data_IF_848185240036
#
_entry.id   IF_848185240036
#
_cell.length_a   1.000
_cell.length_b   1.000
_cell.length_c   1.000
_cell.angle_alpha   90.00
_cell.angle_beta   90.00
_cell.angle_gamma   90.00
#
_symmetry.space_group_name_H-M   'P 1'
#
loop_
_entity.id
_entity.type
_entity.pdbx_description
1 polymer ?
#
# COMPACT_ATOMS: atom_id res chain seq x y z
N UNK A 1 21.99 5.02 -17.09
CA UNK A 1 22.24 4.63 -16.14
C UNK A 1 21.09 3.89 -15.17
N UNK A 2 21.90 2.60 -14.62
CA UNK A 2 21.02 1.94 -13.68
C UNK A 2 20.86 2.05 -12.56
N UNK A 3 19.99 3.21 -12.29
CA UNK A 3 19.24 3.43 -10.43
C UNK A 3 18.86 1.89 -9.88
N UNK A 4 20.39 1.28 -9.55
CA UNK A 4 19.70 0.36 -8.32
C UNK A 4 18.58 0.43 -6.96
N UNK A 5 17.73 -0.03 -6.39
CA UNK A 5 16.69 0.36 -6.17
C UNK A 5 17.48 -0.32 -4.26
N UNK A 6 17.90 0.61 -3.71
CA UNK A 6 17.82 0.22 -2.75
C UNK A 6 16.94 -0.51 -1.54
N UNK A 7 17.29 -1.64 -1.01
CA UNK A 7 16.72 -2.36 -0.01
C UNK A 7 16.07 -1.43 1.25
N UNK A 8 14.11 -1.75 0.42
CA UNK A 8 13.41 -1.46 1.83
C UNK A 8 13.42 -0.10 2.32
N UNK A 9 12.78 0.93 1.68
CA UNK A 9 12.43 2.19 2.16
C UNK A 9 12.28 2.97 0.93
N UNK A 10 10.90 3.78 1.14
CA UNK A 10 10.19 4.93 -0.04
C UNK A 10 11.30 5.59 -0.67
N UNK A 11 11.47 4.78 -1.61
CA UNK A 11 12.24 6.10 -3.15
C UNK A 11 11.96 6.92 -3.25
N UNK A 12 12.47 8.12 -3.01
CA UNK A 12 11.76 9.52 -3.86
C UNK A 12 11.35 9.27 -5.08
N UNK A 13 10.92 9.97 -6.26
CA UNK A 13 11.23 9.67 -7.90
C UNK A 13 12.17 10.19 -8.48
N UNK A 14 13.14 9.31 -9.35
CA UNK A 14 14.57 9.89 -9.48
C UNK A 14 13.97 10.94 -10.51
N UNK A 15 14.83 12.28 -10.02
CA UNK A 15 15.03 13.16 -10.87
C UNK A 15 16.74 13.63 -11.01
N UNK A 16 17.33 14.50 -11.74
CA UNK A 16 18.54 14.87 -11.69
C UNK A 16 19.19 15.29 -10.43
N UNK A 17 20.09 15.57 -10.76
CA UNK A 17 20.94 16.24 -9.52
C UNK A 17 20.49 17.89 -9.97
N UNK A 18 20.68 18.11 -10.90
CA UNK A 18 20.30 19.73 -11.54
C UNK A 18 18.30 19.98 -11.06
N UNK A 19 17.59 19.26 -11.11
CA UNK A 19 16.48 19.30 -10.76
C UNK A 19 16.27 19.35 -9.46
N UNK A 20 16.64 18.67 -8.58
CA UNK A 20 17.19 18.45 -7.17
C UNK A 20 17.70 20.36 -6.51
N UNK A 21 18.32 21.05 -7.54
CA UNK A 21 18.80 22.04 -7.11
C UNK A 21 17.84 23.24 -7.77
N UNK A 22 17.31 23.24 -8.77
CA UNK A 22 16.42 24.20 -9.20
C UNK A 22 14.96 24.04 -8.78
N UNK A 23 14.68 22.67 -7.72
CA UNK A 23 13.14 23.03 -7.71
C UNK A 23 13.66 23.68 -6.09
N UNK A 24 14.77 23.89 -5.67
CA UNK A 24 15.08 24.20 -4.29
C UNK A 24 14.80 25.89 -4.73
N UNK A 25 14.91 26.83 -5.64
CA UNK A 25 14.72 28.04 -5.74
C UNK A 25 13.30 28.78 -6.22
N UNK A 26 13.63 29.78 -5.29
CA UNK A 26 12.31 30.19 -5.28
C UNK A 26 11.61 31.08 -5.85
N UNK A 27 12.72 31.37 -7.22
CA UNK A 27 12.67 31.49 -8.75
C UNK A 27 12.57 30.73 -10.12
N UNK A 28 12.26 29.39 -9.21
CA UNK A 28 12.38 28.42 -9.84
C UNK A 28 11.23 28.61 -11.14
N UNK A 29 10.40 28.08 -12.45
CA UNK A 29 9.73 28.16 -13.23
C UNK A 29 9.56 27.37 -13.69
N UNK A 30 8.49 26.64 -13.63
CA UNK A 30 7.63 25.27 -13.72
C UNK A 30 6.22 25.19 -14.44
N UNK A 31 5.59 24.20 -15.06
CA UNK A 31 4.41 24.52 -15.43
C UNK A 31 3.60 23.01 -15.44
N UNK A 32 2.24 22.85 -15.60
CA UNK A 32 2.02 21.68 -15.91
C UNK A 32 0.90 21.35 -17.04
N UNK A 33 1.22 20.06 -17.84
CA UNK A 33 0.51 20.06 -18.50
C UNK A 33 -0.41 18.64 -17.82
N UNK A 34 -1.73 17.97 -18.59
CA UNK A 34 -2.32 16.38 -18.75
C UNK A 34 -2.83 16.33 -19.69
N UNK A 35 -3.35 14.91 -19.98
CA UNK A 35 -3.71 14.09 -21.14
C UNK A 35 -4.70 13.46 -19.91
N UNK A 36 -6.35 13.75 -20.68
CA UNK A 36 -7.55 12.73 -20.85
C UNK A 36 -7.64 12.19 -21.62
N UNK A 37 -7.76 10.90 -21.32
CA UNK A 37 -7.92 9.40 -22.68
C UNK A 37 -9.56 9.16 -22.31
N UNK A 38 -10.26 8.88 -23.14
CA UNK A 38 -11.50 8.63 -22.24
C UNK A 38 -11.22 6.96 -23.56
N UNK A 39 -12.58 5.79 -22.92
CA UNK A 39 -12.46 4.81 -22.62
C UNK A 39 -12.69 4.68 -24.60
N UNK A 40 -13.03 5.56 -25.29
CA UNK A 40 -13.47 5.47 -26.35
C UNK A 40 -12.12 5.50 -27.03
N UNK A 41 -10.99 5.61 -26.24
CA UNK A 41 -9.55 6.44 -26.88
C UNK A 41 -8.96 7.39 -27.67
N UNK A 42 -10.49 8.81 -27.58
CA UNK A 42 -10.50 10.03 -27.74
C UNK A 42 -9.58 10.70 -26.94
N UNK A 43 -8.63 11.40 -27.11
CA UNK A 43 -7.51 12.25 -26.29
C UNK A 43 -7.91 13.49 -26.23
N UNK A 44 -7.24 14.35 -25.37
CA UNK A 44 -7.75 15.61 -24.92
C UNK A 44 -6.49 16.14 -24.09
N UNK A 45 -5.44 16.88 -24.84
CA UNK A 45 -4.17 17.79 -24.53
C UNK A 45 -4.99 19.33 -23.56
N UNK A 46 -4.63 19.25 -21.72
CA UNK A 46 -4.66 20.67 -21.63
C UNK A 46 -3.23 21.20 -20.95
N UNK A 47 -3.30 21.69 -21.15
CA UNK A 47 -2.00 22.80 -20.41
C UNK A 47 -2.04 23.83 -19.67
N UNK A 48 -1.08 24.87 -18.92
CA UNK A 48 -1.43 25.94 -17.84
C UNK A 48 -1.95 26.80 -18.38
N UNK A 49 -3.04 27.29 -19.32
CA UNK A 49 -3.89 28.02 -19.87
C UNK A 49 -5.02 27.44 -19.31
N UNK A 50 -5.38 26.40 -19.63
CA UNK A 50 -6.96 25.34 -19.68
C UNK A 50 -6.93 25.53 -18.07
N UNK A 51 -6.10 25.15 -17.20
CA UNK A 51 -6.18 25.22 -15.73
C UNK A 51 -6.37 26.11 -15.08
N UNK A 52 -7.72 25.93 -14.29
CA UNK A 52 -8.31 27.31 -14.01
C UNK A 52 -7.61 27.35 -12.62
N UNK A 53 -6.95 28.49 -12.07
CA UNK A 53 -5.88 29.28 -11.24
C UNK A 53 -6.59 28.52 -9.89
N UNK A 54 -5.82 27.90 -8.74
CA UNK A 54 -5.83 27.49 -8.11
C UNK A 54 -7.07 26.29 -7.87
N UNK A 55 -7.54 25.66 -8.95
CA UNK A 55 -8.49 24.66 -8.82
C UNK A 55 -7.98 23.00 -8.51
N UNK A 56 -6.94 23.05 -8.88
CA UNK A 56 -6.13 21.62 -9.28
C UNK A 56 -5.19 21.60 -7.83
N UNK A 57 -5.60 20.34 -7.73
CA UNK A 57 -4.29 19.17 -6.56
C UNK A 57 -4.30 17.86 -6.82
N UNK A 58 -3.84 17.22 -6.20
CA UNK A 58 -3.15 16.34 -5.97
C UNK A 58 -2.45 15.92 -4.37
N UNK A 59 -3.30 14.71 -4.17
CA UNK A 59 -3.53 14.21 -2.74
C UNK A 59 -3.08 12.29 -2.80
N UNK A 60 -1.95 12.27 -1.59
CA UNK A 60 -1.80 10.98 -1.30
C UNK A 60 -1.65 10.81 -0.24
N UNK A 61 -1.87 9.87 0.71
CA UNK A 61 -1.56 9.16 1.84
C UNK A 61 -1.83 7.98 2.07
N UNK A 62 -0.75 7.37 3.36
CA UNK A 62 -0.22 6.09 3.74
C UNK A 62 -0.71 6.06 5.36
N UNK A 63 -1.77 7.02 6.19
CA UNK A 63 -2.00 6.57 7.06
C UNK A 63 -3.32 7.63 7.47
N UNK A 64 -4.09 7.27 8.32
CA UNK A 64 -5.16 8.05 8.72
C UNK A 64 -4.67 9.45 9.46
N UNK A 65 -5.26 10.28 10.27
CA UNK A 65 -4.57 11.52 10.59
C UNK A 65 -4.15 11.70 11.44
N UNK A 66 -3.70 10.74 12.51
CA UNK A 66 -3.97 10.70 13.76
C UNK A 66 -2.64 9.35 14.22
N UNK A 67 -2.44 8.87 13.77
CA UNK A 67 -1.16 7.41 14.14
C UNK A 67 -0.65 6.90 12.84
N UNK A 68 0.60 6.24 12.89
CA UNK A 68 1.06 5.55 11.92
C UNK A 68 0.71 4.63 11.83
N UNK A 69 0.04 3.89 10.36
CA UNK A 69 -0.69 2.82 10.23
C UNK A 69 0.28 2.09 9.34
N UNK A 70 -0.02 0.29 9.79
CA UNK A 70 0.47 -0.81 8.80
C UNK A 70 -0.87 -1.56 8.19
N UNK A 71 -0.40 -2.07 7.23
CA UNK A 71 -1.11 -2.13 6.24
C UNK A 71 -2.30 -1.22 5.38
N UNK A 72 -2.00 -0.28 5.44
CA UNK A 72 -2.78 0.86 4.48
C UNK A 72 -3.00 0.25 2.93
N UNK A 73 -4.27 0.99 2.14
CA UNK A 73 -4.43 0.78 1.12
C UNK A 73 -5.35 1.91 0.30
N UNK A 74 -4.73 2.89 0.94
CA UNK A 74 -5.25 4.48 0.53
C UNK A 74 -5.68 4.93 -1.25
N UNK A 75 -6.10 5.24 -1.74
CA UNK A 75 -6.60 5.83 -2.99
C UNK A 75 -5.68 7.20 -3.02
N UNK A 76 -5.19 7.26 -4.25
CA UNK A 76 -4.74 9.13 -4.47
C UNK A 76 -5.97 9.47 -4.76
N UNK A 77 -5.85 10.69 -4.57
CA UNK A 77 -7.28 12.03 -5.62
C UNK A 77 -6.38 12.67 -6.31
N UNK A 78 -6.88 12.85 -7.06
CA UNK A 78 -7.07 14.31 -8.23
C UNK A 78 -8.08 14.97 -8.28
N UNK A 79 -7.98 16.73 -8.14
CA UNK A 79 -8.91 17.41 -8.42
C UNK A 79 -8.67 18.38 -9.60
N UNK A 80 -9.44 18.91 -10.72
CA UNK A 80 -8.62 20.24 -11.12
C UNK A 80 -9.66 20.58 -11.92
N UNK A 81 -9.78 21.71 -12.29
CA UNK A 81 -10.72 22.67 -13.35
C UNK A 81 -10.30 22.86 -14.61
N UNK A 82 -10.97 23.05 -15.53
CA UNK A 82 -10.53 22.85 -16.62
C UNK A 82 -11.25 23.95 -17.56
N UNK A 83 -10.63 25.19 -18.04
CA UNK A 83 -11.76 25.69 -19.06
C UNK A 83 -11.30 25.18 -20.60
N UNK A 84 -12.99 24.20 -20.86
CA UNK A 84 -13.15 22.85 -21.78
C UNK A 84 -14.47 22.96 -22.06
N UNK A 85 -14.63 22.43 -23.36
CA UNK A 85 -16.59 22.51 -23.38
C UNK A 85 -16.64 20.66 -24.11
N UNK A 86 -15.04 19.60 -23.47
CA UNK A 86 -15.36 18.39 -23.54
C UNK A 86 -16.58 17.79 -23.12
N UNK A 87 -18.23 16.96 -23.52
CA UNK A 87 -18.81 16.50 -22.98
C UNK A 87 -18.54 15.50 -22.30
N UNK A 88 -18.99 16.11 -20.91
CA UNK A 88 -18.73 15.42 -19.37
C UNK A 88 -19.43 14.17 -19.70
N UNK A 89 -20.20 13.68 -20.25
CA UNK A 89 -20.79 12.54 -20.33
C UNK A 89 -20.05 11.59 -21.14
N UNK A 90 -19.02 11.81 -21.83
CA UNK A 90 -17.71 10.68 -22.21
C UNK A 90 -17.08 10.55 -21.74
N UNK A 91 -17.39 10.93 -20.38
CA UNK A 91 -15.51 11.43 -19.49
C UNK A 91 -15.64 10.04 -18.12
N UNK A 92 -16.69 9.51 -17.91
CA UNK A 92 -16.85 8.49 -17.47
C UNK A 92 -15.88 7.03 -17.53
N UNK A 93 -14.73 6.96 -16.71
CA UNK A 93 -14.12 5.96 -16.48
C UNK A 93 -12.57 6.45 -17.68
N UNK A 94 -12.39 7.74 -17.85
CA UNK A 94 -11.61 8.35 -19.12
C UNK A 94 -10.33 8.56 -17.97
N UNK A 95 -9.15 7.84 -18.40
CA UNK A 95 -7.88 7.92 -17.35
C UNK A 95 -7.35 9.79 -17.84
N UNK A 96 -7.02 10.46 -16.74
CA UNK A 96 -6.40 11.59 -16.65
C UNK A 96 -4.74 11.51 -16.12
N UNK A 97 -3.51 11.81 -17.00
CA UNK A 97 -2.52 11.97 -16.41
C UNK A 97 -2.19 13.22 -16.11
N UNK A 98 -1.11 13.58 -15.27
CA UNK A 98 -0.75 14.91 -15.14
C UNK A 98 1.18 15.31 -15.18
N UNK A 99 1.37 15.99 -15.11
CA UNK A 99 3.22 15.71 -15.68
C UNK A 99 3.45 17.49 -15.03
N UNK A 100 4.35 17.88 -14.19
CA UNK A 100 5.09 18.44 -13.73
C UNK A 100 6.50 18.80 -14.80
N UNK A 101 6.56 20.08 -14.99
CA UNK A 101 7.65 20.47 -15.62
C UNK A 101 8.53 21.76 -15.29
N UNK A 102 9.78 21.00 -14.99
CA UNK A 102 10.39 22.07 -14.38
C UNK A 102 11.49 22.62 -15.18
N UNK A 103 11.55 24.08 -15.30
CA UNK A 103 12.59 24.22 -16.25
C UNK A 103 13.93 24.68 -15.56
N UNK A 104 15.39 23.74 -15.91
CA UNK A 104 16.55 23.76 -15.82
C UNK A 104 17.14 25.09 -15.52
N UNK A 105 18.43 25.37 -15.48
CA UNK A 105 19.32 26.36 -15.06
C UNK A 105 19.88 26.55 -16.63
N UNK A 106 19.75 25.67 -17.44
CA UNK A 106 20.44 25.54 -18.99
C UNK A 106 19.24 25.82 -19.80
N UNK A 107 17.97 26.13 -19.43
CA UNK A 107 17.11 26.41 -19.88
C UNK A 107 16.08 24.98 -20.21
N UNK A 108 16.84 23.78 -20.22
CA UNK A 108 16.01 22.57 -20.69
C UNK A 108 15.05 22.14 -19.42
N UNK A 109 14.37 21.37 -20.03
CA UNK A 109 12.57 20.78 -19.03
C UNK A 109 13.40 19.29 -18.99
N UNK A 110 12.81 18.99 -17.34
CA UNK A 110 12.64 18.01 -17.17
C UNK A 110 11.43 17.86 -16.85
N UNK A 111 10.62 16.09 -16.77
CA UNK A 111 9.46 16.04 -16.32
C UNK A 111 9.15 15.20 -15.26
N UNK A 112 8.43 15.60 -14.69
CA UNK A 112 7.85 14.34 -13.35
C UNK A 112 6.57 14.35 -13.60
N UNK A 113 6.38 12.44 -14.05
CA UNK A 113 5.04 12.38 -13.99
C UNK A 113 4.26 12.58 -12.91
N UNK A 114 2.53 12.76 -12.10
CA UNK A 114 2.16 13.14 -11.30
C UNK A 114 1.14 12.13 -11.34
N UNK A 115 0.71 10.82 -11.69
CA UNK A 115 0.54 9.68 -11.65
C UNK A 115 -0.65 9.74 -12.41
N UNK A 116 -1.67 8.26 -12.82
CA UNK A 116 -3.01 8.10 -13.01
C UNK A 116 -3.73 8.53 -12.97
N UNK A 117 -5.08 8.63 -13.39
CA UNK A 117 -5.94 8.83 -12.20
C UNK A 117 -7.60 8.13 -13.49
N UNK A 118 -8.56 8.00 -12.44
CA UNK A 118 -9.61 7.49 -13.30
C UNK A 118 -10.65 8.61 -12.70
N UNK A 119 -11.47 9.23 -13.97
CA UNK A 119 -12.43 10.16 -13.70
C UNK A 119 -13.58 9.65 -12.88
N UNK A 120 -13.67 9.90 -11.96
CA UNK A 120 -15.24 9.48 -11.25
C UNK A 120 -15.82 10.49 -10.71
N UNK A 121 -16.06 11.97 -11.08
CA UNK A 121 -17.26 12.70 -11.24
C UNK A 121 -16.70 13.62 -12.56
N UNK A 122 -17.70 14.28 -12.75
CA UNK A 122 -16.96 15.23 -14.17
C UNK A 122 -18.51 16.45 -14.18
N UNK A 123 -18.08 17.37 -13.62
CA UNK A 123 -19.19 18.22 -12.87
C UNK A 123 -18.91 19.85 -13.84
N UNK A 124 -20.30 20.00 -14.42
CA UNK A 124 -20.14 21.58 -15.90
C UNK A 124 -20.40 22.77 -15.01
N UNK A 125 -19.30 23.72 -14.77
CA UNK A 125 -20.07 25.17 -14.15
C UNK A 125 -19.69 26.61 -15.25
N UNK A 126 -20.67 26.65 -16.13
CA UNK A 126 -20.42 27.52 -17.11
C UNK A 126 -19.72 26.90 -18.22
N UNK A 127 -18.53 27.86 -18.41
CA UNK A 127 -17.62 26.90 -19.11
C UNK A 127 -16.09 26.55 -18.71
N UNK A 128 -16.55 25.72 -17.63
CA UNK A 128 -15.36 25.01 -16.88
C UNK A 128 -15.98 23.32 -16.63
N UNK A 129 -15.30 23.11 -16.78
CA UNK A 129 -15.36 21.18 -16.63
C UNK A 129 -14.26 21.12 -15.02
N UNK A 130 -15.48 20.26 -13.97
CA UNK A 130 -14.38 20.21 -12.96
C UNK A 130 -14.35 18.50 -12.75
N UNK A 131 -13.57 18.69 -12.33
CA UNK A 131 -13.26 16.77 -12.40
C UNK A 131 -12.55 16.45 -11.18
N UNK A 132 -13.18 15.35 -10.58
CA UNK A 132 -12.58 14.43 -9.47
C UNK A 132 -12.35 13.11 -9.84
N UNK A 133 -10.60 12.67 -9.57
CA UNK A 133 -10.88 11.23 -10.16
C UNK A 133 -9.95 11.03 -9.12
N UNK A 134 -9.38 9.20 -9.22
CA UNK A 134 -8.27 8.70 -8.31
C UNK A 134 -7.56 7.77 -9.09
N UNK A 135 -6.70 7.25 -8.07
CA UNK A 135 -5.90 6.28 -8.89
C UNK A 135 -6.65 5.22 -9.17
N UNK A 136 -6.24 3.92 -9.27
CA UNK A 136 -6.59 2.41 -9.72
C UNK A 136 -6.42 1.70 -8.45
N UNK A 137 -6.49 2.45 -6.98
CA UNK A 137 -7.02 1.46 -5.37
C UNK A 137 -7.77 1.25 -5.98
N UNK A 138 -8.78 1.91 -6.15
CA UNK A 138 -10.26 1.99 -6.39
C UNK A 138 -10.82 0.63 -7.50
N UNK A 139 -9.39 0.41 -7.82
CA UNK A 139 -10.34 -1.22 -8.79
C UNK A 139 -9.80 -2.23 -7.40
N UNK A 140 -9.34 -1.95 -6.65
CA UNK A 140 -9.10 -3.26 -5.31
C UNK A 140 -10.77 -3.40 -4.64
N UNK A 141 -11.80 -2.70 -4.77
CA UNK A 141 -13.02 -2.42 -4.36
C UNK A 141 -14.13 -3.59 -4.70
N UNK A 142 -13.12 -4.32 -5.54
CA UNK A 142 -13.76 -5.52 -6.21
C UNK A 142 -13.90 -6.86 -4.99
N UNK A 143 -15.16 -7.44 -4.88
CA UNK A 143 -15.25 -8.19 -4.23
C UNK A 143 -14.63 -9.90 -4.18
N UNK A 144 -13.74 -9.98 -3.00
CA UNK A 144 -13.00 -11.79 -2.96
C UNK A 144 -13.62 -12.48 -2.87
N UNK A 145 -14.32 -13.76 -3.99
CA UNK A 145 -14.50 -14.59 -3.69
C UNK A 145 -13.87 -15.83 -2.94
N UNK A 146 -12.45 -15.39 -2.80
CA UNK A 146 -11.76 -16.10 -2.12
C UNK A 146 -11.86 -17.42 -1.27
N UNK A 147 -12.50 -18.66 -1.43
CA UNK A 147 -12.80 -19.76 -0.79
C UNK A 147 -11.38 -20.38 -0.66
N UNK A 148 -10.93 -21.08 0.79
CA UNK A 148 -9.56 -21.44 1.26
C UNK A 148 -8.66 -21.28 -0.07
N UNK A 149 -7.74 -20.32 -0.10
CA UNK A 149 -6.87 -19.78 -0.50
C UNK A 149 -5.68 -20.33 -0.21
N UNK A 150 -4.46 -20.65 -1.14
CA UNK A 150 -2.96 -20.92 0.05
C UNK A 150 -2.21 -20.62 -0.98
N UNK A 151 -1.26 -19.45 -0.32
CA UNK A 151 -0.23 -18.95 -1.25
C UNK A 151 0.95 -18.13 -0.34
N UNK A 152 1.88 -17.89 -0.86
CA UNK A 152 2.64 -16.78 -0.37
C UNK A 152 1.98 -15.06 -0.52
N UNK A 153 2.76 -14.27 0.24
CA UNK A 153 2.02 -13.14 0.03
C UNK A 153 2.34 -12.35 -1.67
N UNK A 154 3.23 -12.89 -2.29
CA UNK A 154 3.15 -12.42 -3.96
C UNK A 154 1.86 -12.79 -4.30
N UNK A 155 1.36 -14.22 -4.03
CA UNK A 155 0.53 -15.10 -5.01
C UNK A 155 -0.80 -14.39 -4.22
N UNK A 156 -1.09 -13.31 -3.08
CA UNK A 156 -2.04 -12.93 -2.89
C UNK A 156 -2.04 -12.04 -3.94
N UNK A 157 -1.13 -11.17 -3.85
CA UNK A 157 -1.11 -9.39 -4.23
C UNK A 157 -0.96 -9.83 -6.18
N UNK A 158 -0.74 -10.93 -6.56
CA UNK A 158 -0.96 -11.17 -7.96
C UNK A 158 -1.97 -11.73 -8.47
N UNK A 159 -2.94 -12.56 -7.36
CA UNK A 159 -3.89 -12.98 -7.81
C UNK A 159 -5.32 -11.59 -7.57
N UNK A 160 -5.20 -10.33 -6.88
CA UNK A 160 -5.69 -9.39 -6.17
C UNK A 160 -5.49 -8.42 -7.83
N UNK A 161 -4.18 -8.69 -8.16
CA UNK A 161 -3.76 -7.19 -9.19
C UNK A 161 -4.37 -7.82 -10.46
N UNK A 162 -4.06 -9.37 -10.81
CA UNK A 162 -4.94 -9.95 -12.48
C UNK A 162 -6.24 -9.60 -12.16
N UNK A 163 -7.49 -9.89 -10.60
CA UNK A 163 -8.50 -9.53 -11.00
C UNK A 163 -8.91 -8.21 -10.61
N UNK A 164 -8.04 -7.27 -10.78
CA UNK A 164 -8.72 -6.11 -10.41
C UNK A 164 -7.83 -5.23 -11.64
N UNK A 165 -6.91 -5.92 -12.72
CA UNK A 165 -6.51 -5.25 -13.76
C UNK A 165 -5.66 -4.23 -13.93
N UNK A 166 -4.43 -4.17 -12.52
CA UNK A 166 -3.67 -3.63 -12.21
C UNK A 166 -2.38 -4.35 -12.04
N UNK A 167 -1.18 -3.48 -12.50
CA UNK A 167 0.40 -4.53 -12.95
C UNK A 167 0.65 -3.83 -11.23
N UNK A 168 1.58 -5.27 -10.95
CA UNK A 168 1.86 -5.11 -9.73
C UNK A 168 3.83 -4.70 -10.02
N UNK A 169 4.56 -2.84 -9.27
CA UNK A 169 5.16 -3.10 -9.64
C UNK A 169 6.91 -3.83 -9.49
N UNK A 170 6.46 -4.43 -7.95
CA UNK A 170 7.80 -4.82 -7.19
C UNK A 170 7.97 -6.59 -8.22
N UNK A 171 9.24 -6.72 -7.46
CA UNK A 171 9.07 -8.11 -8.47
C UNK A 171 8.75 -9.54 -7.26
N UNK A 172 8.97 -10.67 -7.77
CA UNK A 172 8.66 -11.66 -7.38
C UNK A 172 9.74 -12.01 -5.94
N UNK A 173 11.45 -12.04 -6.59
CA UNK A 173 12.08 -11.83 -5.78
C UNK A 173 12.24 -10.57 -4.55
N UNK A 174 12.01 -9.46 -4.95
CA UNK A 174 12.01 -8.97 -3.81
C UNK A 174 11.15 -8.74 -2.39
N UNK A 175 9.93 -8.97 -2.59
CA UNK A 175 9.02 -9.78 -1.65
C UNK A 175 9.23 -10.63 -1.18
N UNK A 176 9.73 -12.07 -2.06
CA UNK A 176 10.27 -13.29 -1.34
C UNK A 176 11.60 -13.15 -0.50
N UNK A 177 12.38 -11.79 -0.67
CA UNK A 177 13.67 -11.88 0.17
C UNK A 177 12.92 -11.07 1.28
N UNK A 178 11.87 -10.66 1.75
CA UNK A 178 11.31 -9.76 2.59
C UNK A 178 10.88 -11.47 3.68
N UNK A 179 11.46 -10.75 5.33
CA UNK A 179 11.25 -12.26 6.36
C UNK A 179 10.02 -12.82 6.37
N UNK A 180 9.11 -12.24 5.87
CA UNK A 180 7.53 -12.98 5.66
C UNK A 180 6.90 -13.32 4.68
N UNK A 181 7.98 -12.54 3.51
CA UNK A 181 7.73 -13.04 1.86
C UNK A 181 7.34 -14.38 1.34
N UNK A 182 8.41 -14.70 1.51
CA UNK A 182 8.46 -16.73 0.91
C UNK A 182 7.62 -17.81 2.45
N UNK A 183 7.03 -17.06 3.01
CA UNK A 183 6.15 -17.81 4.21
C UNK A 183 4.53 -18.44 3.58
N UNK A 184 4.00 -19.28 3.52
CA UNK A 184 3.07 -19.84 2.52
C UNK A 184 1.60 -19.59 3.96
N UNK A 185 0.94 -18.80 3.20
CA UNK A 185 -0.21 -18.32 3.79
C UNK A 185 -1.62 -18.84 3.32
N UNK A 186 -2.94 -18.85 4.71
CA UNK A 186 -3.82 -19.13 4.20
C UNK A 186 -4.60 -18.42 4.57
N UNK A 187 -5.98 -18.17 3.78
CA UNK A 187 -7.14 -18.06 3.96
C UNK A 187 -8.35 -19.06 3.96
N UNK A 188 -9.15 -19.03 5.28
CA UNK A 188 -9.72 -19.80 5.39
C UNK A 188 -11.49 -19.51 5.04
N UNK A 189 -12.60 -20.22 4.83
CA UNK A 189 -14.07 -19.72 4.81
C UNK A 189 -14.51 -19.26 6.03
N UNK A 190 -13.45 -18.73 7.10
CA UNK A 190 -14.02 -17.89 8.26
C UNK A 190 -13.09 -16.68 8.50
N UNK A 191 -13.47 -15.89 7.32
CA UNK A 191 -12.68 -14.82 7.45
C UNK A 191 -13.45 -13.54 7.35
N UNK A 192 -12.99 -12.49 7.60
CA UNK A 192 -13.90 -10.87 7.19
C UNK A 192 -13.22 -10.03 5.98
N UNK A 193 -12.50 -10.98 5.11
CA UNK A 193 -12.27 -10.31 3.88
C UNK A 193 -13.32 -10.05 2.96
N UNK A 194 -13.88 -9.21 2.23
CA UNK A 194 -14.85 -8.82 1.25
C UNK A 194 -14.14 -8.78 0.20
N UNK A 195 -12.99 -8.01 0.10
CA UNK A 195 -12.63 -7.32 -1.29
C UNK A 195 -11.47 -7.49 -1.42
N UNK A 196 -10.67 -7.41 -2.28
CA UNK A 196 -9.23 -7.32 -3.10
C UNK A 196 -8.66 -6.46 -2.23
N UNK A 197 -8.83 -4.94 -1.79
CA UNK A 197 -8.21 -4.19 -1.00
C UNK A 197 -8.13 -5.09 0.76
N UNK A 198 -9.13 -5.52 1.27
CA UNK A 198 -9.02 -6.35 2.68
C UNK A 198 -7.65 -7.13 2.43
N UNK A 199 -7.70 -7.91 1.33
CA UNK A 199 -6.78 -8.78 0.98
C UNK A 199 -5.00 -8.12 0.93
N UNK A 200 -5.16 -7.23 0.48
CA UNK A 200 -3.82 -5.93 0.26
C UNK A 200 -3.25 -5.82 1.61
N UNK A 201 -4.63 -5.32 2.30
CA UNK A 201 -4.46 -4.22 3.54
C UNK A 201 -3.57 -5.62 4.62
N UNK A 202 -4.09 -6.95 4.57
CA UNK A 202 -3.88 -8.34 5.48
C UNK A 202 -2.26 -8.61 5.53
N UNK A 203 -2.28 -8.37 3.63
CA UNK A 203 -1.04 -8.71 3.32
C UNK A 203 0.00 -8.46 3.53
N UNK A 204 0.38 -6.99 3.56
CA UNK A 204 0.96 -5.46 3.57
C UNK A 204 1.49 -5.71 5.18
N UNK A 205 0.57 -5.56 6.35
CA UNK A 205 0.47 -5.61 7.67
C UNK A 205 1.37 -7.34 7.56
N UNK A 206 1.35 -8.53 7.09
CA UNK A 206 2.55 -9.47 7.55
C UNK A 206 3.51 -9.28 6.57
N UNK A 207 3.90 -8.14 4.96
CA UNK A 207 5.25 -7.72 5.46
C UNK A 207 5.60 -6.64 5.48
N UNK A 208 5.12 -6.27 7.21
CA UNK A 208 5.52 -4.63 7.69
C UNK A 208 5.36 -3.38 6.56
N UNK A 209 4.39 -3.37 5.57
CA UNK A 209 4.39 -2.32 4.59
C UNK A 209 3.59 -1.64 4.54
N UNK A 210 3.03 -0.84 3.64
CA UNK A 210 1.81 -0.12 3.05
C UNK A 210 1.79 -0.43 1.05
N UNK A 211 0.62 -0.60 0.46
CA UNK A 211 0.64 -0.17 -0.29
C UNK A 211 -0.04 1.04 -0.59
N UNK A 212 0.56 1.53 -2.36
CA UNK A 212 0.34 2.86 -2.85
C UNK A 212 -0.17 2.44 -4.77
N UNK A 213 -0.68 3.66 -5.08
CA UNK A 213 -0.43 3.26 -6.75
C UNK A 213 0.67 4.07 -7.08
N UNK A 214 1.57 3.63 -7.86
CA UNK A 214 2.75 4.59 -7.98
C UNK A 214 2.44 5.61 -9.24
N UNK A 215 3.09 6.23 -9.75
CA UNK A 215 3.39 7.11 -10.79
C UNK A 215 3.19 6.32 -12.03
N UNK A 216 3.25 5.49 -12.47
CA UNK A 216 2.94 4.58 -13.52
C UNK A 216 1.48 3.91 -13.49
N UNK A 217 0.66 3.88 -11.96
CA UNK A 217 -0.20 3.30 -12.54
C UNK A 217 -0.45 1.77 -12.00
N UNK A 218 0.66 1.66 -11.40
CA UNK A 218 1.14 0.36 -10.98
C UNK A 218 0.67 0.51 -9.12
N UNK A 219 0.54 -0.88 -8.71
CA UNK A 219 0.08 -1.24 -7.23
C UNK A 219 1.72 -1.43 -6.98
N UNK A 220 2.21 -0.77 -5.96
CA UNK A 220 3.49 -0.93 -5.42
C UNK A 220 3.28 -0.91 -3.76
N UNK A 221 4.14 -1.87 -2.98
CA UNK A 221 4.33 -2.31 -1.42
C UNK A 221 5.14 -1.25 -1.55
N UNK A 222 5.41 -0.34 -0.29
CA UNK A 222 6.28 0.59 0.42
C UNK A 222 6.94 0.21 1.75
N UNK A 223 7.61 0.25 2.66
CA UNK A 223 8.17 0.34 3.99
C UNK A 223 8.27 1.23 4.22
N UNK A 224 7.83 1.80 5.60
CA UNK A 224 8.78 2.46 6.69
C UNK A 224 10.20 2.66 6.94
N UNK A 225 11.21 3.60 6.41
CA UNK A 225 12.59 3.54 6.28
C UNK A 225 13.07 4.67 7.28
N UNK A 226 14.45 4.92 7.49
CA UNK A 226 14.83 5.70 7.99
C UNK A 226 16.19 6.59 7.24
N UNK A 227 16.40 6.24 6.28
CA UNK A 227 17.31 6.86 4.85
C UNK A 227 16.19 8.29 4.77
N UNK A 228 17.02 9.42 5.24
CA UNK A 228 16.49 10.29 4.78
C UNK A 228 16.89 10.48 2.98
N UNK A 229 16.04 11.08 2.35
CA UNK A 229 16.07 11.50 0.94
C UNK A 229 16.27 12.71 0.31
N UNK A 230 16.05 13.58 1.64
CA UNK A 230 15.90 15.34 1.44
C UNK A 230 15.98 15.93 2.72
N UNK A 231 16.55 17.07 2.34
CA UNK A 231 16.64 18.06 3.59
C UNK A 231 15.34 19.14 3.48
N UNK A 232 14.97 19.47 4.12
CA UNK A 232 13.91 20.60 4.00
C UNK A 232 14.54 21.94 4.92
N UNK A 233 14.93 23.05 4.35
CA UNK A 233 15.26 24.31 5.13
C UNK A 233 14.23 25.06 5.40
N UNK A 234 14.95 26.23 6.42
CA UNK A 234 13.56 27.00 6.89
C UNK A 234 13.39 27.99 5.60
N UNK A 235 14.01 28.46 4.82
CA UNK A 235 13.68 29.00 3.72
C UNK A 235 12.59 28.64 2.84
N UNK A 236 12.00 27.47 3.05
CA UNK A 236 11.84 26.75 1.90
C UNK A 236 10.04 26.47 2.57
N UNK A 237 10.10 26.81 3.52
CA UNK A 237 8.68 26.33 4.81
C UNK A 237 7.73 28.16 4.58
N UNK A 238 6.64 27.20 4.42
CA UNK A 238 5.86 28.78 4.64
C UNK A 238 5.32 28.65 5.70
N UNK A 239 4.62 27.44 6.48
CA UNK A 239 4.86 27.24 7.62
C UNK A 239 5.35 25.64 8.02
N UNK A 240 4.97 25.58 9.59
CA UNK A 240 5.53 24.21 10.03
C UNK A 240 4.89 24.27 11.23
N UNK A 241 4.56 23.04 11.87
CA UNK A 241 3.95 22.49 13.46
C UNK A 241 5.10 21.61 13.39
N UNK A 242 6.02 21.31 14.53
CA UNK A 242 6.70 19.94 14.96
C UNK A 242 6.17 19.31 16.68
N UNK A 243 6.36 18.41 16.63
CA UNK A 243 5.17 17.83 17.61
C UNK A 243 6.70 17.72 19.11
N UNK A 244 6.31 17.94 20.36
CA UNK A 244 7.88 17.89 21.19
C UNK A 244 8.24 16.16 21.45
N UNK A 245 7.62 15.27 20.38
CA UNK A 245 7.71 13.67 21.19
C UNK A 245 8.03 12.89 20.02
N UNK A 246 9.05 11.83 19.75
CA UNK A 246 9.36 11.38 18.94
C UNK A 246 8.10 9.79 19.19
N UNK A 247 7.41 9.79 17.54
CA UNK A 247 6.69 8.43 17.81
C UNK A 247 7.97 7.23 17.29
N UNK A 248 7.75 6.34 18.09
CA UNK A 248 8.50 5.02 18.30
C UNK A 248 7.93 3.89 18.13
N UNK A 249 7.81 2.68 18.18
CA UNK A 249 7.14 1.43 18.07
C UNK A 249 8.43 0.38 18.79
N UNK A 250 7.76 0.04 20.10
CA UNK A 250 9.06 -1.61 20.76
C UNK A 250 8.27 -2.64 20.76
N UNK A 251 6.43 -2.71 20.55
CA UNK A 251 6.09 -4.04 20.38
C UNK A 251 5.04 -3.89 19.56
N UNK A 252 4.22 -4.79 19.28
CA UNK A 252 3.33 -5.37 18.37
C UNK A 252 2.40 -6.24 18.84
N UNK A 253 1.21 -6.11 18.81
CA UNK A 253 -0.17 -6.99 19.48
C UNK A 253 -0.87 -7.20 18.22
N UNK A 254 -1.11 -8.75 18.02
CA UNK A 254 -1.93 -9.51 17.06
C UNK A 254 -3.05 -10.49 18.16
N UNK A 255 -4.15 -10.01 17.43
CA UNK A 255 -5.09 -11.20 17.96
C UNK A 255 -5.56 -12.40 17.68
N UNK A 256 -5.10 -13.30 18.22
CA UNK A 256 -5.73 -15.05 18.09
C UNK A 256 -7.06 -15.50 17.93
N UNK A 257 -7.72 -15.24 16.63
CA UNK A 257 -9.46 -15.41 16.08
C UNK A 257 -9.69 -16.88 17.33
N UNK A 258 -8.92 -18.01 17.27
CA UNK A 258 -9.37 -19.53 17.98
C UNK A 258 -9.17 -18.61 19.44
N UNK A 259 -8.27 -18.32 20.04
CA UNK A 259 -8.45 -18.16 21.20
C UNK A 259 -8.77 -17.03 21.87
N UNK A 260 -9.06 -15.75 21.27
CA UNK A 260 -9.51 -14.71 21.49
C UNK A 260 -8.78 -13.66 22.51
N UNK A 261 -7.47 -14.31 22.29
CA UNK A 261 -6.04 -13.98 23.22
C UNK A 261 -5.19 -12.61 21.98
N UNK A 262 -4.75 -11.80 22.98
CA UNK A 262 -4.37 -10.64 22.09
C UNK A 262 -2.89 -11.46 22.23
N UNK A 263 -1.81 -11.71 21.26
CA UNK A 263 -0.76 -12.15 22.11
C UNK A 263 -0.01 -10.93 21.48
N UNK A 264 1.03 -10.88 21.99
CA UNK A 264 2.12 -9.76 22.97
C UNK A 264 3.59 -9.91 22.43
N UNK A 265 4.00 -9.15 21.98
CA UNK A 265 5.90 -9.63 21.63
C UNK A 265 6.42 -8.14 21.71
N UNK A 266 7.17 -7.76 22.52
CA UNK A 266 7.94 -6.72 22.33
C UNK A 266 9.40 -6.97 22.32
N UNK A 267 9.89 -6.12 22.63
CA UNK A 267 11.48 -5.35 22.55
C UNK A 267 12.25 -5.41 24.07
N UNK A 268 13.46 -5.59 24.11
CA UNK A 268 13.83 -4.98 25.74
C UNK A 268 14.89 -4.02 24.77
N UNK A 269 14.76 -2.79 25.63
CA UNK A 269 13.40 -2.38 26.49
C UNK A 269 11.99 -1.88 25.66
N UNK A 270 11.00 -2.32 26.64
CA UNK A 270 9.68 -2.16 25.80
C UNK A 270 9.34 -0.33 26.41
N UNK A 271 9.73 0.36 25.96
CA UNK A 271 9.03 1.52 26.67
C UNK A 271 8.66 2.25 25.22
N UNK A 272 8.52 1.96 23.70
CA UNK A 272 7.81 2.76 23.19
C UNK A 272 6.22 2.19 22.89
N UNK A 273 5.80 3.02 21.36
CA UNK A 273 4.65 2.32 21.26
C UNK A 273 3.77 0.73 20.45
N UNK A 274 3.21 0.56 21.16
CA UNK A 274 2.53 -1.05 20.85
C UNK A 274 1.83 -0.73 19.26
N UNK A 275 2.24 -1.05 18.16
CA UNK A 275 0.98 -1.82 17.04
C UNK A 275 0.17 -2.65 17.28
N UNK A 276 -0.70 -2.56 16.87
CA UNK A 276 -2.07 -3.39 17.41
C UNK A 276 -2.38 -4.06 15.48
N UNK A 277 -1.94 -4.97 15.19
CA UNK A 277 -3.20 -5.59 14.22
C UNK A 277 -4.18 -6.38 13.91
N UNK A 278 -4.47 -5.99 14.99
CA UNK A 278 -6.02 -6.72 15.20
C UNK A 278 -6.18 -8.13 15.30
N UNK A 279 -7.45 -8.71 14.46
CA UNK A 279 -7.50 -9.89 13.61
C UNK A 279 -7.02 -9.75 12.19
N UNK A 280 -5.90 -10.23 12.12
CA UNK A 280 -5.75 -10.58 10.43
C UNK A 280 -5.02 -12.24 10.20
N UNK A 281 -6.17 -12.50 8.91
CA UNK A 281 -6.86 -13.49 8.77
C UNK A 281 -5.78 -14.32 8.47
N UNK A 282 -4.49 -13.61 8.00
CA UNK A 282 -3.50 -14.48 7.17
C UNK A 282 -2.42 -14.77 8.63
N UNK A 283 -2.69 -14.28 9.56
CA UNK A 283 -1.68 -14.95 10.84
C UNK A 283 -2.42 -15.74 12.14
N UNK A 284 -3.39 -16.13 11.12
CA UNK A 284 -4.01 -16.89 12.40
C UNK A 284 -3.99 -18.59 12.38
N UNK A 285 -3.28 -19.30 11.37
CA UNK A 285 -3.23 -20.26 11.21
C UNK A 285 -1.61 -20.76 11.23
N UNK A 286 -1.56 -21.77 12.09
CA UNK A 286 -0.03 -22.29 12.16
C UNK A 286 0.63 -22.36 13.62
N UNK A 287 1.73 -22.95 13.90
CA UNK A 287 1.74 -23.25 14.67
C UNK A 287 2.63 -22.09 15.70
N UNK A 288 2.34 -21.64 17.07
CA UNK A 288 2.49 -20.89 18.05
C UNK A 288 3.92 -20.14 17.40
N UNK A 289 4.80 -20.69 17.55
CA UNK A 289 6.16 -20.49 17.13
C UNK A 289 6.20 -19.89 15.37
N UNK A 290 5.36 -20.16 14.73
CA UNK A 290 4.92 -19.39 13.38
C UNK A 290 4.93 -17.82 13.46
N UNK A 291 3.75 -18.33 14.44
CA UNK A 291 3.11 -16.67 14.72
C UNK A 291 3.88 -15.75 15.18
N UNK A 292 4.91 -16.03 16.20
CA UNK A 292 5.36 -15.40 16.98
C UNK A 292 6.75 -14.56 16.19
N UNK A 293 7.02 -15.62 14.56
CA UNK A 293 8.44 -15.69 13.96
C UNK A 293 7.68 -14.07 13.03
N UNK A 294 6.29 -14.58 12.39
CA UNK A 294 5.97 -13.63 11.61
C UNK A 294 5.77 -12.04 12.31
N UNK A 295 5.04 -12.54 13.65
CA UNK A 295 4.84 -11.19 14.33
C UNK A 295 5.93 -9.75 14.96
N UNK A 296 7.56 -11.28 14.93
CA UNK A 296 8.54 -10.46 15.32
C UNK A 296 9.24 -10.00 14.19
N UNK A 297 9.03 -10.20 13.22
CA UNK A 297 9.57 -9.77 12.15
C UNK A 297 9.10 -8.46 11.66
N UNK A 298 7.61 -8.72 11.52
CA UNK A 298 6.97 -7.09 11.54
C UNK A 298 7.39 -5.99 12.47
N UNK A 299 7.61 -6.50 13.55
CA UNK A 299 8.37 -5.63 15.14
C UNK A 299 9.38 -5.26 14.39
N UNK A 300 10.58 -5.93 14.21
CA UNK A 300 11.75 -5.87 13.23
C UNK A 300 11.28 -4.76 12.61
N UNK A 301 10.48 -4.63 11.43
CA UNK A 301 10.75 -3.53 10.45
C UNK A 301 9.88 -2.57 11.19
N UNK A 302 9.09 -2.35 12.03
CA UNK A 302 8.24 -1.37 13.02
C UNK A 302 9.67 -0.42 13.70
N UNK A 303 10.54 -1.36 13.87
CA UNK A 303 11.65 -0.70 15.21
C UNK A 303 12.42 0.77 14.40
N UNK A 304 12.19 0.38 13.11
CA UNK A 304 13.01 1.09 11.98
C UNK A 304 12.26 3.05 12.18
N UNK A 305 10.80 3.06 12.63
CA UNK A 305 10.15 3.59 12.68
C UNK A 305 10.71 4.56 13.78
N UNK A 306 11.48 5.96 13.92
CA UNK A 306 11.73 6.96 14.89
C UNK A 306 11.27 8.16 14.51
N UNK A 307 10.03 9.00 14.27
CA UNK A 307 9.70 10.10 13.35
C UNK A 307 9.24 11.06 14.14
N UNK A 308 9.58 12.24 13.87
CA UNK A 308 9.17 13.44 14.79
C UNK A 308 7.64 13.67 13.73
N UNK A 309 6.73 13.61 14.14
CA UNK A 309 5.55 14.27 13.77
C UNK A 309 5.31 15.79 13.55
N UNK A 310 4.71 15.82 12.29
CA UNK A 310 4.84 17.33 11.90
C UNK A 310 3.61 17.69 10.39
N UNK A 311 3.66 19.03 10.15
CA UNK A 311 2.73 19.41 9.24
C UNK A 311 3.42 20.59 8.96
N UNK A 312 3.67 20.84 7.26
CA UNK A 312 4.24 21.73 7.03
C UNK A 312 3.93 22.33 5.31
N UNK A 313 3.45 23.39 5.30
CA UNK A 313 3.66 23.71 3.89
C UNK A 313 4.96 24.69 3.69
N UNK A 314 5.24 24.15 2.15
CA UNK A 314 6.57 24.54 1.45
C UNK A 314 6.37 24.93 0.41
N UNK A 315 7.75 25.31 -0.28
CA UNK A 315 7.59 25.37 -1.67
C UNK A 315 7.09 24.22 -2.81
N UNK A 316 7.69 23.04 -2.19
CA UNK A 316 7.51 21.92 -2.53
C UNK A 316 8.61 20.96 -3.42
N UNK A 317 8.29 19.44 -3.36
CA UNK A 317 9.38 18.96 -4.63
C UNK A 317 7.83 17.96 -4.74
N UNK A 318 8.15 17.98 -6.15
CA UNK A 318 6.98 17.15 -6.93
C UNK A 318 7.58 15.47 -7.03
N UNK A 319 8.82 15.70 -6.49
CA UNK A 319 9.18 14.13 -6.68
C UNK A 319 9.22 13.17 -5.82
N UNK A 320 8.52 13.95 -4.43
CA UNK A 320 8.05 13.48 -2.73
C UNK A 320 6.76 12.64 -3.16
N UNK A 321 6.83 11.45 -2.46
CA UNK A 321 5.84 10.44 -2.13
C UNK A 321 5.60 9.78 -0.97
N UNK A 322 4.49 9.25 -0.39
CA UNK A 322 4.35 8.98 1.34
C UNK A 322 5.33 7.62 0.95
N UNK A 323 5.50 7.89 2.27
CA UNK A 323 6.80 6.78 2.63
C UNK A 323 8.39 7.14 2.85
N UNK A 324 8.55 8.50 2.02
CA UNK A 324 9.70 9.42 1.85
C UNK A 324 10.47 9.66 3.16
N UNK A 325 11.16 9.80 3.45
CA UNK A 325 11.83 9.84 4.62
C UNK A 325 12.59 11.42 4.75
N UNK A 326 12.08 12.56 5.48
CA UNK A 326 12.47 14.07 5.65
C UNK A 326 13.59 13.79 6.54
N UNK A 327 14.32 15.00 6.82
CA UNK A 327 15.21 15.68 7.60
C UNK A 327 14.59 17.82 7.70
N UNK A 328 14.88 18.06 8.48
CA UNK A 328 14.67 19.33 8.65
C UNK A 328 15.96 20.31 9.39
N UNK A 329 15.71 21.50 8.93
CA UNK A 329 16.76 22.60 9.27
C UNK A 329 16.33 23.55 9.92
N UNK A 330 16.55 24.35 11.47
CA UNK A 330 16.55 25.81 11.26
C UNK A 330 15.23 25.88 11.73
N UNK A 331 15.53 26.80 12.84
CA UNK A 331 14.08 27.50 14.29
C UNK A 331 13.75 26.50 14.91
N UNK A 332 12.92 26.17 14.49
CA UNK A 332 11.87 25.08 15.17
C UNK A 332 11.99 23.58 15.17
N UNK A 333 13.24 22.97 14.18
CA UNK A 333 13.59 21.75 13.65
C UNK A 333 14.77 21.55 14.40
N UNK A 334 14.39 19.94 15.33
CA UNK A 334 15.58 19.56 15.89
C UNK A 334 16.72 19.20 14.98
N UNK A 335 17.99 19.33 15.07
CA UNK A 335 18.67 18.98 14.06
C UNK A 335 19.11 17.09 14.10
N UNK A 336 18.97 17.00 12.98
CA UNK A 336 19.39 15.07 13.04
C UNK A 336 18.00 14.14 12.99
N UNK A 337 17.12 15.20 13.57
CA UNK A 337 15.58 14.16 13.74
C UNK A 337 15.12 14.05 11.89
N UNK A 338 14.57 12.69 11.85
CA UNK A 338 13.91 12.56 11.27
C UNK A 338 12.28 12.61 11.23
N UNK A 339 11.88 12.16 9.51
CA UNK A 339 10.25 12.31 9.37
C UNK A 339 9.78 11.48 8.78
N UNK A 340 8.87 10.76 8.66
CA UNK A 340 8.11 10.10 7.14
C UNK A 340 6.71 10.96 6.51
N UNK A 341 7.11 11.04 5.19
CA UNK A 341 5.53 11.29 4.57
C UNK A 341 4.58 10.41 4.51
N UNK A 342 3.69 10.44 5.50
CA UNK A 342 2.65 9.97 5.63
C UNK A 342 1.33 10.68 5.05
N UNK A 343 1.44 11.84 4.39
CA UNK A 343 0.29 12.59 3.58
C UNK A 343 0.79 13.80 2.74
N UNK A 344 0.74 13.79 1.70
CA UNK A 344 1.33 14.69 0.78
C UNK A 344 -0.06 15.18 0.37
N UNK A 345 -0.19 16.80 0.00
CA UNK A 345 -1.00 17.29 -1.02
C UNK A 345 -0.03 18.33 -1.37
N UNK A 346 -0.36 18.22 -3.07
CA UNK A 346 0.33 19.43 -4.34
C UNK A 346 -0.76 20.18 -4.51
N UNK A 347 -0.69 21.04 -4.38
CA UNK A 347 -1.69 22.31 -4.64
C UNK A 347 -1.28 22.33 -6.80
N UNK A 348 -1.41 22.18 -7.81
CA UNK A 348 -1.47 22.95 -9.04
C UNK A 348 -0.85 24.27 -9.23
N UNK A 349 0.36 24.82 -9.30
CA UNK A 349 0.66 26.19 -9.40
C UNK A 349 0.75 26.56 -8.04
N UNK A 350 0.61 25.86 -6.14
CA UNK A 350 0.54 26.26 -5.22
C UNK A 350 1.52 25.53 -4.57
N UNK A 351 1.15 25.91 -3.54
CA UNK A 351 2.38 25.42 -2.11
C UNK A 351 1.87 23.52 -1.93
N UNK A 352 3.24 23.03 -1.39
CA UNK A 352 2.89 21.40 -1.25
C UNK A 352 2.34 21.22 0.32
N UNK A 353 1.60 20.95 1.12
CA UNK A 353 1.44 19.96 2.29
C UNK A 353 1.89 18.90 2.68
N UNK A 354 2.85 18.93 3.20
CA UNK A 354 3.10 17.65 3.69
C UNK A 354 3.41 17.58 5.07
N UNK A 355 2.92 16.35 5.93
CA UNK A 355 2.25 15.85 6.74
C UNK A 355 3.34 14.34 7.60
N UNK A 356 3.76 13.79 8.66
CA UNK A 356 3.48 12.75 9.70
C UNK A 356 2.75 12.82 10.77
N UNK A 357 2.14 11.78 10.51
CA UNK A 357 1.26 11.77 12.15
C UNK A 357 2.36 10.75 12.79
N UNK A 358 1.63 10.96 13.80
CA UNK A 358 1.96 9.54 14.90
C UNK A 358 1.59 10.27 16.56
N UNK A 359 2.02 9.03 17.71
CA UNK A 359 1.30 9.46 19.45
C UNK A 359 2.68 9.26 19.99
N UNK A 360 2.36 10.00 21.19
CA UNK A 360 3.11 10.24 21.98
C UNK A 360 3.50 8.78 22.74
N UNK A 361 4.61 8.12 22.92
CA UNK A 361 4.83 7.13 23.77
C UNK A 361 4.50 6.93 25.13
N UNK A 362 4.55 8.07 25.83
CA UNK A 362 4.78 8.39 27.28
C UNK A 362 3.23 8.35 27.66
N UNK A 363 2.56 9.17 26.48
CA UNK A 363 0.83 9.53 26.69
C UNK A 363 -0.18 8.25 26.55
N UNK A 364 0.77 7.08 25.82
CA UNK A 364 0.29 5.66 25.00
C UNK A 364 0.22 4.92 27.09
N UNK A 365 1.72 5.16 27.60
CA UNK A 365 1.76 4.34 28.62
C UNK A 365 0.81 4.34 29.71
N UNK A 366 0.11 5.82 29.59
CA UNK A 366 -0.99 5.95 30.79
C UNK A 366 -2.17 5.69 30.43
N UNK A 367 -2.12 3.71 30.81
CA UNK A 367 -3.02 3.32 31.09
C UNK A 367 -4.67 3.97 31.41
N UNK A 368 -5.39 4.15 29.63
CA UNK A 368 -6.94 4.04 30.04
C UNK A 368 -7.56 2.96 30.10
N UNK A 369 -8.54 2.94 31.03
CA UNK A 369 -9.35 2.30 32.10
C UNK A 369 -10.10 1.15 30.53
N UNK A 370 -9.96 1.49 29.57
CA UNK A 370 -10.37 0.58 28.45
C UNK A 370 -10.02 -0.53 28.12
N UNK A 371 -8.83 -1.09 29.03
CA UNK A 371 -8.40 -2.54 29.26
C UNK A 371 -9.52 -3.17 29.88
N UNK A 372 -10.23 -3.20 30.32
CA UNK A 372 -11.26 -3.58 30.95
C UNK A 372 -12.27 -4.05 29.89
N UNK A 373 -12.05 -4.17 28.64
CA UNK A 373 -12.89 -5.02 27.77
C UNK A 373 -12.61 -6.34 27.74
N UNK A 374 -11.73 -6.52 27.83
CA UNK A 374 -10.96 -8.39 27.68
C UNK A 374 -11.59 -8.91 28.48
N UNK A 375 -12.53 -8.62 29.67
CA UNK A 375 -13.25 -9.44 30.60
C UNK A 375 -14.75 -9.42 30.27
N UNK A 376 -14.96 -8.73 29.64
CA UNK A 376 -16.45 -8.64 29.20
C UNK A 376 -16.59 -9.95 28.23
N UNK A 377 -15.34 -10.12 27.24
CA UNK A 377 -15.67 -11.48 26.09
C UNK A 377 -15.38 -12.33 26.63
N UNK A 378 -14.96 -12.51 27.79
CA UNK A 378 -14.47 -14.11 28.75
C UNK A 378 -16.03 -14.26 28.93
N UNK A 379 -16.88 -13.93 29.49
CA UNK A 379 -18.34 -14.23 29.75
C UNK A 379 -19.49 -14.79 28.21
N UNK A 380 -18.86 -14.45 27.24
CA UNK A 380 -19.17 -14.91 25.91
C UNK A 380 -19.10 -15.74 25.19
N UNK A 381 -18.10 -16.13 25.80
CA UNK A 381 -17.07 -17.58 25.32
C UNK A 381 -17.83 -18.73 25.85
N UNK A 382 -18.54 -18.76 26.71
CA UNK A 382 -19.22 -19.93 27.37
C UNK A 382 -20.29 -20.70 27.08
N UNK A 383 -20.96 -19.51 26.42
CA UNK A 383 -22.35 -19.97 25.55
C UNK A 383 -22.19 -20.68 23.76
N UNK A 384 -21.09 -19.80 23.59
CA UNK A 384 -20.48 -20.33 22.28
C UNK A 384 -20.09 -22.06 21.75
N UNK A 385 -19.65 -22.78 23.27
CA UNK A 385 -18.89 -24.19 23.05
C UNK A 385 -19.64 -24.86 22.97
N UNK A 386 -21.10 -24.87 22.18
CA UNK A 386 -22.14 -25.94 22.78
C UNK A 386 -22.77 -26.46 21.01
N UNK A 387 -22.28 -26.13 19.50
CA UNK A 387 -22.96 -26.81 18.56
C UNK A 387 -21.46 -27.39 17.82
N UNK A 388 -21.37 -28.81 17.85
CA UNK A 388 -20.83 -29.24 16.57
C UNK A 388 -21.79 -29.37 16.18
N UNK A 389 -20.46 -28.68 14.76
CA UNK A 389 -20.67 -28.67 13.22
C UNK A 389 -19.87 -29.61 12.23
N UNK A 390 -20.03 -30.02 11.55
CA UNK A 390 -19.52 -30.95 10.58
C UNK A 390 -19.11 -29.95 9.92
N UNK A 391 -17.22 -30.05 9.29
CA UNK A 391 -17.05 -28.97 8.37
C UNK A 391 -16.49 -29.76 6.89
N UNK A 392 -16.63 -29.24 5.86
CA UNK A 392 -16.62 -29.65 4.64
C UNK A 392 -15.91 -28.91 3.77
N UNK A 393 -14.08 -28.34 3.64
CA UNK A 393 -13.40 -28.20 3.55
C UNK A 393 -12.95 -28.59 2.03
N UNK A 394 -12.74 -27.64 0.90
CA UNK A 394 -12.41 -27.71 -0.35
C UNK A 394 -11.69 -26.99 -1.24
N UNK A 395 -10.48 -27.12 -1.07
CA UNK A 395 -9.10 -26.57 -1.65
C UNK A 395 -8.82 -26.20 -3.46
N UNK A 396 -8.63 -25.09 -3.68
CA UNK A 396 -8.33 -24.72 -4.85
C UNK A 396 -6.57 -23.97 -4.99
N UNK A 397 -5.44 -24.05 -5.85
CA UNK A 397 -4.55 -23.40 -5.48
C UNK A 397 -4.67 -22.24 -6.36
N UNK A 398 -4.11 -21.12 -6.29
CA UNK A 398 -3.96 -19.78 -6.23
C UNK A 398 -3.50 -19.22 -7.66
N UNK A 399 -2.46 -20.63 -8.03
CA UNK A 399 -1.80 -20.66 -9.50
C UNK A 399 -1.59 -22.04 -10.17
N UNK A 400 -1.06 -22.14 -11.41
CA UNK A 400 -0.98 -23.04 -12.34
C UNK A 400 0.48 -23.67 -12.20
N UNK A 401 0.57 -24.59 -12.13
CA UNK A 401 1.94 -25.15 -11.85
C UNK A 401 2.72 -26.04 -13.20
N UNK A 402 3.31 -25.71 -13.47
CA UNK A 402 4.24 -27.00 -14.59
C UNK A 402 4.93 -27.91 -13.88
N UNK A 403 4.50 -29.45 -14.00
CA UNK A 403 4.48 -30.67 -13.43
C UNK A 403 6.08 -30.81 -14.22
N UNK A 404 7.22 -30.34 -13.90
CA UNK A 404 8.05 -31.01 -14.31
C UNK A 404 9.13 -32.58 -13.32
N UNK A 405 10.48 -32.50 -13.77
CA UNK A 405 10.87 -33.91 -13.03
C UNK A 405 11.21 -33.98 -11.52
N UNK A 406 10.76 -32.83 -10.80
CA UNK A 406 11.47 -32.11 -9.34
C UNK A 406 10.55 -32.42 -8.27
N UNK A 407 10.01 -33.05 -7.56
CA UNK A 407 9.18 -33.17 -6.66
C UNK A 407 8.36 -32.24 -5.96
N UNK A 408 7.16 -31.42 -6.24
CA UNK A 408 6.59 -30.42 -5.96
C UNK A 408 5.66 -30.75 -4.67
N UNK A 409 5.27 -30.00 -3.77
CA UNK A 409 4.58 -29.92 -2.65
C UNK A 409 2.97 -29.26 -3.62
N UNK A 410 2.24 -30.10 -3.82
CA UNK A 410 0.68 -29.19 -4.50
C UNK A 410 -0.15 -28.92 -3.61
N UNK A 411 -0.16 -29.44 -2.62
CA UNK A 411 -1.35 -29.26 -1.50
C UNK A 411 -0.72 -29.52 0.18
N UNK A 412 -0.33 -28.75 1.01
CA UNK A 412 -0.37 -28.64 2.25
C UNK A 412 -1.44 -28.73 3.53
N UNK A 413 -1.98 -30.06 3.94
CA UNK A 413 -3.01 -29.99 4.87
C UNK A 413 -2.27 -29.47 5.93
N UNK A 414 -2.51 -28.47 6.90
CA UNK A 414 -1.93 -29.00 8.32
C UNK A 414 -3.61 -28.51 9.12
N UNK A 415 -3.83 -29.18 10.23
CA UNK A 415 -5.23 -29.34 10.85
C UNK A 415 -5.06 -29.28 12.48
N UNK A 416 -5.61 -28.70 13.24
CA UNK A 416 -5.63 -28.94 14.79
C UNK A 416 -7.18 -29.20 14.91
N UNK A 417 -7.32 -30.35 15.98
CA UNK A 417 -8.85 -30.24 16.16
C UNK A 417 -8.39 -30.71 18.01
N UNK A 418 -9.69 -29.45 18.27
CA UNK A 418 -9.55 -29.50 20.02
C UNK A 418 -10.72 -30.53 20.56
N UNK A 419 -11.28 -31.27 20.00
CA UNK A 419 -12.23 -32.03 20.15
C UNK A 419 -12.31 -33.60 19.57
N UNK A 420 -12.76 -34.58 19.86
CA UNK A 420 -13.09 -35.65 19.25
C UNK A 420 -13.29 -35.62 18.18
N UNK A 421 -13.39 -35.68 16.74
CA UNK A 421 -13.88 -35.22 15.93
C UNK A 421 -13.49 -36.02 14.28
N UNK A 422 -14.40 -36.87 13.54
CA UNK A 422 -14.15 -37.32 12.47
C UNK A 422 -13.88 -36.03 11.60
N UNK A 423 -12.40 -35.99 10.87
CA UNK A 423 -12.03 -34.96 9.75
C UNK A 423 -11.98 -36.30 8.69
N UNK A 424 -12.92 -35.66 7.26
CA UNK A 424 -12.29 -35.70 5.92
C UNK A 424 -11.58 -34.50 5.09
N UNK A 425 -10.63 -35.03 4.65
CA UNK A 425 -10.16 -33.79 3.65
C UNK A 425 -10.21 -34.43 2.06
N UNK A 426 -10.83 -33.40 1.29
CA UNK A 426 -10.87 -33.59 -0.06
C UNK A 426 -10.11 -32.83 -0.70
N UNK A 427 -9.18 -33.05 -1.61
CA UNK A 427 -8.59 -32.17 -2.51
C UNK A 427 -9.12 -32.78 -4.16
N UNK A 428 -8.90 -31.01 -4.75
CA UNK A 428 -9.10 -31.88 -6.29
C UNK A 428 -7.71 -30.90 -6.86
N UNK A 429 -7.10 -31.19 -7.49
CA UNK A 429 -5.46 -30.79 -8.36
C UNK A 429 -6.59 -30.79 -9.84
N UNK A 430 -7.00 -29.48 -10.32
CA UNK A 430 -7.06 -29.34 -11.83
C UNK A 430 -5.71 -28.92 -12.40
N UNK A 431 -5.63 -30.05 -13.21
CA UNK A 431 -4.25 -30.28 -14.27
C UNK A 431 -4.77 -30.10 -15.46
N UNK A 432 -3.73 -29.26 -16.40
CA UNK A 432 -3.81 -29.18 -17.82
C UNK A 432 -2.58 -29.45 -18.21
N UNK A 433 -3.24 -30.45 -19.63
CA UNK A 433 -1.66 -31.71 -20.20
C UNK A 433 -1.98 -30.96 -21.43
N UNK A 434 -0.78 -30.62 -22.11
CA UNK A 434 -0.41 -30.53 -23.57
C UNK A 434 0.74 -31.87 -23.62
N UNK A 435 0.02 -32.79 -24.99
CA UNK A 435 1.18 -33.97 -25.38
C UNK A 435 1.48 -33.19 -26.10
N UNK A 436 2.98 -33.92 -26.82
CA UNK A 436 3.18 -33.53 -28.36
C UNK A 436 2.99 -34.28 -29.10
N UNK A 437 2.69 -33.77 -30.18
CA UNK A 437 1.63 -33.91 -31.46
C UNK A 437 2.73 -35.49 -32.15
N UNK A 438 2.55 -36.47 -32.36
CA UNK A 438 2.97 -37.83 -32.94
C UNK A 438 2.79 -37.90 -34.34
N UNK A 439 3.47 -37.47 -35.12
CA UNK A 439 3.57 -37.41 -36.64
C UNK A 439 3.01 -38.99 -36.96
N UNK A 440 1.91 -39.41 -37.86
CA UNK A 440 1.72 -41.04 -37.97
C UNK A 440 1.57 -40.42 -39.38
N UNK A 441 2.51 -41.45 -40.14
CA UNK A 441 2.36 -41.66 -41.71
C UNK A 441 2.06 -43.28 -41.81
N UNK A 442 1.23 -43.44 -42.89
CA UNK A 442 0.52 -44.57 -43.52
C UNK A 442 1.17 -44.53 -44.78
N UNK A 443 1.38 -45.58 -45.29
CA UNK A 443 2.08 -46.16 -46.09
C UNK A 443 1.00 -46.66 -47.19
N UNK A 444 0.19 -46.47 -47.85
CA UNK A 444 -0.94 -46.64 -49.00
C UNK A 444 -0.20 -48.27 -49.80
N UNK A 445 -0.39 -49.01 -49.62
CA UNK A 445 -0.09 -50.45 -50.42
C UNK A 445 -1.49 -51.07 -50.98
N UNK A 446 -1.18 -50.73 -52.41
CA UNK A 446 -2.20 -51.16 -53.24
C UNK A 446 -3.16 -51.98 -53.62
#
# INVERSE_FOLDING_TARGET
>A
MLFSWGNGGGGMYPVSDAFLRAVRSNTRKYFWTGTIVTKGGMTYEFGAKEIVKGSGYISRQCCGSTEIELGTVYAAEMGITLLSDIDRYTLEDAQVTLVFHLVLADGSVEDVPMGVFEVSEANRLAKCLELKAYDFMLRFDKSFNGFETVGTAYDFITLCCKRCKVEFANKRAEIDAMPNGGVTLSVYTENDIETCRDVLFYVAQVLGGFFIINREGKLELRKYGKDPVMKVEQRHRFSSSFSDFITRYTAVSSTNKQTQIAEYYALDPDNGLTMNLGVNPLLQFGLAETREMLCRNILTDLSVINYVPFDSDTIGNPALDPGDVLTFAGGQADEGQITCITSIRQKIGGKQSLKCVGKNPRLAQAKSRNDKNISGLLNQIEDNAKTGKIGIHTFTNASAHEIGQTKVKLISIQFASSEENHMQFFAQVVVDVAADPVERSAEASG
#
